data_IF_686500418280
#
_entry.id   IF_686500418280
#
_cell.length_a   1.000
_cell.length_b   1.000
_cell.length_c   1.000
_cell.angle_alpha   90.00
_cell.angle_beta   90.00
_cell.angle_gamma   90.00
#
_symmetry.space_group_name_H-M   'P 1'
#
loop_
_entity.id
_entity.type
_entity.pdbx_description
1 polymer ?
#
# COMPACT_ATOMS: atom_id res chain seq x y z
N UNK A 1 -3.05 9.13 -4.52
CA UNK A 1 -3.07 8.22 -5.57
C UNK A 1 -2.51 6.95 -5.03
N UNK A 2 -2.58 5.14 -5.38
CA UNK A 2 -1.80 3.94 -4.93
C UNK A 2 -0.67 4.74 -4.45
N UNK A 3 -0.16 3.85 -3.28
CA UNK A 3 1.64 3.42 -3.40
C UNK A 3 2.00 2.51 -3.35
N UNK A 4 2.99 1.96 -4.28
CA UNK A 4 4.01 0.73 -4.03
C UNK A 4 5.20 1.33 -3.77
N UNK A 5 5.33 0.04 -3.02
CA UNK A 5 7.02 0.11 -2.36
C UNK A 5 7.45 -1.62 -2.95
N UNK A 6 9.04 -1.39 -3.19
CA UNK A 6 9.31 -2.75 -3.51
C UNK A 6 11.15 -3.15 -2.56
N UNK A 7 10.71 -4.05 -2.54
CA UNK A 7 12.18 -4.35 -1.23
C UNK A 7 13.38 -5.54 -1.91
N UNK A 8 14.66 -4.81 -2.82
CA UNK A 8 15.46 -5.54 -2.85
C UNK A 8 15.39 -7.06 -1.51
N UNK A 9 16.21 -7.68 -2.10
CA UNK A 9 16.69 -8.77 -1.28
C UNK A 9 17.45 -8.57 0.27
N UNK A 10 16.72 -8.92 1.34
CA UNK A 10 17.82 -8.29 2.90
C UNK A 10 17.04 -6.89 2.76
N UNK A 11 16.79 -5.94 2.11
CA UNK A 11 16.37 -4.93 2.42
C UNK A 11 15.80 -4.40 4.07
N UNK A 12 15.41 -3.77 4.40
CA UNK A 12 15.23 -3.20 6.15
C UNK A 12 13.53 -2.70 5.85
N UNK A 13 12.72 -3.77 6.54
CA UNK A 13 11.34 -3.04 6.35
C UNK A 13 11.37 -1.97 7.14
N UNK A 14 11.18 -0.75 6.35
CA UNK A 14 10.30 0.61 7.12
C UNK A 14 8.95 0.46 7.63
N UNK A 15 8.52 -0.04 8.28
CA UNK A 15 7.47 -0.23 8.91
C UNK A 15 6.57 1.31 8.95
N UNK A 16 7.80 2.26 9.25
CA UNK A 16 6.89 3.96 9.74
C UNK A 16 6.11 4.53 8.01
N UNK A 17 7.70 4.30 7.48
CA UNK A 17 7.26 4.89 5.94
C UNK A 17 6.05 3.72 4.96
N UNK A 18 6.17 2.29 5.60
CA UNK A 18 4.90 1.65 4.93
C UNK A 18 3.53 2.24 5.58
N UNK A 19 3.31 2.37 6.65
CA UNK A 19 2.18 2.49 7.70
C UNK A 19 2.06 4.15 6.84
N UNK A 20 2.94 5.14 6.84
CA UNK A 20 2.28 6.45 6.47
C UNK A 20 1.91 5.81 4.72
N UNK A 21 2.31 5.25 3.98
CA UNK A 21 1.83 5.32 2.48
C UNK A 21 0.47 4.23 2.99
N UNK A 22 0.18 3.83 3.83
CA UNK A 22 -1.04 2.88 3.90
C UNK A 22 -1.85 3.74 4.26
N UNK A 23 -1.94 4.57 5.26
CA UNK A 23 -3.22 5.67 5.79
C UNK A 23 -3.72 6.42 4.95
N UNK A 24 -2.69 7.20 3.89
CA UNK A 24 -3.49 7.82 3.12
C UNK A 24 -3.71 7.33 1.79
N UNK A 25 -4.11 5.59 1.56
CA UNK A 25 -4.23 4.94 0.71
C UNK A 25 -4.86 3.63 1.33
N UNK A 26 -6.26 4.01 1.57
CA UNK A 26 -6.99 3.04 3.00
C UNK A 26 -7.94 2.34 2.31
N UNK A 27 -8.16 1.36 0.81
CA UNK A 27 -9.29 0.82 -0.02
C UNK A 27 -8.56 -0.49 -0.05
N UNK A 28 -7.34 -0.97 0.68
CA UNK A 28 -6.84 -2.49 1.19
C UNK A 28 -5.03 -2.55 0.64
N UNK A 29 -4.55 -3.02 1.13
CA UNK A 29 -3.62 -3.71 1.57
C UNK A 29 -2.90 -4.93 0.91
N UNK A 30 -1.70 -4.65 0.07
CA UNK A 30 -0.97 -6.44 -0.10
C UNK A 30 0.39 -6.67 -0.30
N UNK A 31 0.85 -7.58 -0.07
CA UNK A 31 2.63 -7.68 -0.38
C UNK A 31 3.13 -8.93 -1.55
N UNK A 32 3.80 -8.75 -1.70
CA UNK A 32 4.69 -10.20 -1.89
C UNK A 32 5.63 -10.62 -1.98
N UNK A 33 6.10 -11.60 -1.73
CA UNK A 33 7.57 -12.30 -1.24
C UNK A 33 7.81 -13.54 -2.02
N UNK A 34 8.98 -13.42 -3.11
CA UNK A 34 9.97 -14.20 -3.71
C UNK A 34 10.47 -15.20 -2.48
N UNK A 35 9.98 -16.47 -3.37
CA UNK A 35 10.77 -17.85 -2.85
C UNK A 35 11.13 -18.75 -3.66
N UNK A 36 11.88 -19.76 -3.58
CA UNK A 36 12.67 -20.47 -4.39
C UNK A 36 11.86 -20.68 -5.55
N UNK A 37 10.78 -21.28 -5.14
CA UNK A 37 9.35 -21.76 -6.17
C UNK A 37 8.32 -21.57 -6.22
N UNK A 38 8.49 -20.52 -5.35
CA UNK A 38 6.97 -19.87 -4.93
C UNK A 38 7.08 -18.14 -5.27
N UNK A 39 5.95 -17.82 -5.52
CA UNK A 39 5.54 -16.00 -4.52
C UNK A 39 4.38 -16.39 -3.55
N UNK A 40 4.91 -15.98 -2.14
CA UNK A 40 3.90 -15.77 -1.25
C UNK A 40 3.64 -14.85 -1.13
N UNK A 41 2.42 -14.62 -1.10
CA UNK A 41 1.30 -13.52 -0.88
C UNK A 41 0.36 -13.03 0.37
N UNK A 42 0.32 -11.68 0.71
CA UNK A 42 -1.17 -11.57 1.61
C UNK A 42 -1.86 -10.46 0.86
N UNK A 43 -2.40 -10.32 1.38
CA UNK A 43 -3.64 -9.33 1.48
C UNK A 43 -4.74 -9.02 2.38
N UNK A 44 -4.93 -7.86 2.52
CA UNK A 44 -5.98 -7.60 3.75
C UNK A 44 -6.42 -5.97 3.44
N UNK A 45 -7.67 -5.71 3.59
CA UNK A 45 -8.59 -4.67 3.89
C UNK A 45 -7.98 -3.18 5.06
N UNK A 46 -7.26 -4.22 6.21
CA UNK A 46 -6.68 -3.80 7.30
C UNK A 46 -5.22 -2.97 7.15
N UNK A 47 -5.23 -1.76 7.55
CA UNK A 47 -3.61 -1.85 6.88
C UNK A 47 -2.74 -2.31 8.10
N UNK A 48 -3.12 -2.78 9.48
CA UNK A 48 -2.26 -3.45 10.53
C UNK A 48 -1.67 -4.98 10.20
N UNK A 49 -2.91 -5.58 9.86
CA UNK A 49 -3.35 -6.72 9.46
C UNK A 49 -2.19 -6.90 8.62
N UNK A 50 -2.47 -6.22 7.30
CA UNK A 50 -1.56 -6.04 6.36
C UNK A 50 0.00 -6.28 6.39
N UNK A 51 0.40 -5.49 7.03
CA UNK A 51 1.59 -4.46 7.75
C UNK A 51 2.52 -6.00 8.81
N UNK A 52 1.52 -6.03 10.21
CA UNK A 52 2.02 -7.35 10.91
C UNK A 52 2.18 -8.85 9.94
N UNK A 53 1.24 -8.88 9.33
CA UNK A 53 1.80 -10.25 8.40
C UNK A 53 2.90 -9.98 7.27
N UNK A 54 2.90 -8.92 6.87
CA UNK A 54 4.40 -8.51 5.79
C UNK A 54 5.25 -8.57 6.58
N UNK A 55 5.59 -8.33 8.01
CA UNK A 55 6.98 -7.92 8.29
C UNK A 55 6.99 -9.76 8.86
N UNK A 56 5.96 -10.48 9.69
CA UNK A 56 6.37 -11.84 10.02
C UNK A 56 6.94 -12.37 8.88
N UNK A 57 6.01 -12.46 7.80
CA UNK A 57 6.50 -13.28 6.26
C UNK A 57 7.94 -12.41 6.04
N UNK A 58 8.59 -11.16 6.01
CA UNK A 58 9.62 -11.04 5.72
C UNK A 58 10.94 -11.26 6.45
N UNK A 59 10.96 -11.33 7.70
CA UNK A 59 11.84 -12.10 8.63
C UNK A 59 11.96 -13.58 8.42
N UNK A 60 11.14 -14.21 7.75
CA UNK A 60 11.05 -15.79 7.51
C UNK A 60 11.72 -15.99 5.75
N UNK A 61 11.45 -15.25 4.81
CA UNK A 61 11.77 -14.64 3.59
C UNK A 61 12.90 -13.44 3.52
N UNK A 62 13.96 -13.70 4.14
CA UNK A 62 14.82 -12.06 3.80
C UNK A 62 14.92 -12.05 2.75
N UNK A 63 16.32 -13.31 1.92
CA UNK A 63 16.24 -13.17 0.91
C UNK A 63 16.01 -13.14 -0.50
N UNK A 64 14.16 -12.92 -0.66
CA UNK A 64 13.54 -13.27 -1.81
C UNK A 64 12.97 -11.99 -1.98
N UNK A 65 13.08 -10.76 -3.46
CA UNK A 65 12.72 -10.06 -3.13
C UNK A 65 11.00 -9.89 -3.11
N UNK A 66 10.92 -8.43 -2.81
CA UNK A 66 9.24 -8.48 -2.09
C UNK A 66 8.46 -6.77 -2.17
N UNK A 67 7.19 -7.03 -2.70
CA UNK A 67 6.38 -5.66 -2.67
C UNK A 67 5.70 -5.59 -1.25
N UNK A 68 5.15 -4.18 -1.58
CA UNK A 68 3.95 -3.98 -0.65
C UNK A 68 3.17 -2.70 -1.60
N UNK A 69 1.92 -2.80 -1.12
CA UNK A 69 0.79 -2.16 -1.88
C UNK A 69 0.02 -1.56 -1.38
N UNK A 70 -0.22 0.04 -0.95
CA UNK A 70 -1.82 0.05 -0.56
C UNK A 70 -2.30 0.87 -1.72
N UNK A 71 -3.64 0.28 -2.05
CA UNK A 71 -4.44 1.24 -2.72
C UNK A 71 -5.51 2.55 -2.31
N UNK A 72 -5.64 3.13 -3.35
CA UNK A 72 -7.02 4.05 -3.25
C UNK A 72 -7.78 3.69 -4.74
N UNK A 73 -8.51 3.34 -4.04
CA UNK A 73 -9.57 3.28 -4.83
C UNK A 73 -10.32 4.46 -5.93
N UNK A 74 -9.88 4.31 -7.11
CA UNK A 74 -10.53 5.33 -8.21
C UNK A 74 -11.44 4.88 -8.47
N UNK A 75 -11.46 3.46 -8.65
CA UNK A 75 -12.05 2.94 -9.99
C UNK A 75 -12.36 1.31 -9.00
N UNK A 76 -13.49 0.20 -9.54
CA UNK A 76 -13.50 -0.83 -8.92
C UNK A 76 -13.46 -0.82 -7.28
N UNK A 77 -14.63 -1.93 -7.20
CA UNK A 77 -15.12 -1.79 -5.91
C UNK A 77 -13.79 -2.16 -4.71
N UNK A 78 -14.40 -1.42 -3.39
CA UNK A 78 -13.12 -2.01 -2.22
C UNK A 78 -13.47 -3.02 -1.84
N UNK A 79 -12.72 -4.18 -2.31
CA UNK A 79 -12.79 -5.62 -1.60
C UNK A 79 -11.27 -6.17 -2.10
N UNK A 80 -11.17 -7.38 -1.18
CA UNK A 80 -9.42 -8.36 -1.14
C UNK A 80 -9.47 -8.52 -3.03
N UNK A 81 -10.65 -9.14 -3.82
CA UNK A 81 -10.43 -9.59 -5.01
C UNK A 81 -9.33 -8.51 -5.99
N UNK A 82 -9.95 -7.13 -5.51
CA UNK A 82 -9.11 -6.11 -6.20
C UNK A 82 -8.33 -5.06 -5.47
N UNK A 83 -7.71 -6.03 -4.53
CA UNK A 83 -5.87 -5.60 -3.91
C UNK A 83 -5.06 -6.34 -4.59
N UNK A 84 -4.17 -5.18 -4.95
CA UNK A 84 -2.70 -5.92 -5.56
C UNK A 84 -2.12 -6.50 -4.29
N UNK A 85 -1.22 -7.50 -4.86
CA UNK A 85 -0.73 -7.62 -6.10
C UNK A 85 -1.44 -8.51 -6.80
N UNK A 86 -1.76 -8.88 -8.40
CA UNK A 86 -2.42 -9.39 -8.96
C UNK A 86 -1.40 -11.12 -9.72
N UNK A 87 -2.34 -11.94 -9.54
CA UNK A 87 -1.42 -13.01 -10.04
C UNK A 87 -1.61 -13.06 -11.80
N UNK A 88 -0.53 -13.03 -12.47
CA UNK A 88 -0.05 -12.87 -13.84
C UNK A 88 -0.70 -14.01 -14.40
N UNK A 89 -1.71 -13.77 -15.35
CA UNK A 89 -1.99 -15.23 -16.29
C UNK A 89 -2.27 -16.58 -15.67
N UNK A 90 -3.45 -16.55 -14.66
CA UNK A 90 -3.15 -17.32 -13.62
C UNK A 90 -2.44 -18.47 -13.29
N UNK A 91 -1.10 -17.92 -12.93
CA UNK A 91 0.40 -18.71 -12.69
C UNK A 91 0.85 -17.91 -11.37
N UNK A 92 0.13 -18.74 -10.34
CA UNK A 92 1.26 -18.32 -8.82
C UNK A 92 2.55 -17.79 -8.73
N UNK A 93 3.42 -18.48 -9.93
CA UNK A 93 4.68 -17.74 -9.72
C UNK A 93 4.85 -16.39 -10.50
N UNK A 94 4.10 -16.03 -10.91
CA UNK A 94 4.22 -14.09 -10.99
C UNK A 94 3.10 -13.42 -10.18
N UNK A 95 3.73 -12.40 -10.13
CA UNK A 95 2.49 -11.34 -9.33
C UNK A 95 2.87 -10.16 -10.00
N UNK A 96 1.66 -9.12 -10.21
CA UNK A 96 1.92 -7.68 -10.62
C UNK A 96 1.49 -6.76 -9.84
N UNK A 97 2.34 -5.41 -9.07
CA UNK A 97 1.25 -4.21 -8.64
C UNK A 97 1.48 -3.13 -9.56
N UNK A 98 0.53 -2.52 -8.69
CA UNK A 98 0.47 -0.96 -10.24
C UNK A 98 0.24 -0.03 -9.31
N UNK A 99 1.30 1.60 -9.65
CA UNK A 99 0.43 2.62 -9.35
C UNK A 99 0.55 3.51 -10.58
N UNK A 100 -0.87 4.34 -10.73
CA UNK A 100 -1.36 5.08 -11.71
C UNK A 100 -2.59 4.46 -12.38
N UNK A 101 -2.74 5.13 -13.75
CA UNK A 101 -3.93 4.75 -14.17
C UNK A 101 -3.27 4.12 -15.62
N UNK A 102 -3.42 2.62 -15.83
CA UNK A 102 -3.12 2.05 -17.30
C UNK A 102 -3.96 2.51 -18.80
N UNK A 103 -3.49 2.74 -19.91
CA UNK A 103 -3.98 3.01 -20.60
C UNK A 103 -5.53 2.32 -21.10
N UNK A 104 -6.42 2.81 -21.83
CA UNK A 104 -7.66 2.54 -22.63
C UNK A 104 -7.86 0.92 -22.24
N UNK A 105 -6.65 0.33 -23.07
CA UNK A 105 -6.88 -0.95 -23.60
C UNK A 105 -7.15 -1.63 -22.51
N UNK A 106 -6.22 -1.36 -20.80
CA UNK A 106 -6.39 -1.70 -20.08
C UNK A 106 -7.50 -1.91 -18.99
N UNK A 107 -8.39 -0.95 -19.29
CA UNK A 107 -9.98 -0.53 -18.91
C UNK A 107 -10.80 -1.81 -19.22
N UNK A 108 -11.18 -2.08 -17.75
CA UNK A 108 -12.70 -2.84 -18.22
C UNK A 108 -13.77 -2.33 -18.72
N UNK A 109 -14.69 -3.30 -19.57
CA UNK A 109 -15.90 -2.89 -20.03
C UNK A 109 -17.37 -2.57 -18.69
N UNK A 110 -18.00 -1.81 -19.42
CA UNK A 110 -19.02 -1.26 -18.44
C UNK A 110 -19.47 -2.59 -17.95
N UNK A 111 -19.59 -2.82 -16.60
CA UNK A 111 -20.35 -4.10 -16.04
C UNK A 111 -19.30 -5.59 -15.46
N UNK A 112 -17.85 -4.78 -15.81
CA UNK A 112 -16.59 -5.39 -15.33
C UNK A 112 -16.09 -4.71 -13.91
N UNK A 113 -16.43 -5.65 -12.75
CA UNK A 113 -16.20 -5.25 -11.62
C UNK A 113 -14.38 -5.17 -11.18
N UNK A 114 -13.48 -5.83 -12.26
CA UNK A 114 -12.17 -5.57 -12.13
C UNK A 114 -11.71 -3.93 -12.25
N UNK A 115 -10.81 -4.13 -11.89
CA UNK A 115 -9.68 -2.75 -11.89
C UNK A 115 -8.90 -3.29 -13.13
N UNK A 116 -8.38 -1.96 -13.94
CA UNK A 116 -7.52 -1.75 -15.17
C UNK A 116 -6.21 -2.79 -14.46
N UNK A 117 -5.83 -3.20 -13.46
CA UNK A 117 -4.46 -3.53 -13.56
C UNK A 117 -4.91 -4.50 -13.11
N UNK A 118 -6.21 -5.49 -12.12
CA UNK A 118 -6.43 -6.44 -12.76
C UNK A 118 -6.48 -7.29 -14.04
N UNK A 119 -7.50 -6.24 -14.88
CA UNK A 119 -7.36 -6.62 -16.46
C UNK A 119 -5.74 -6.77 -16.97
N UNK A 120 -4.99 -5.48 -16.65
CA UNK A 120 -3.72 -6.30 -17.47
C UNK A 120 -2.95 -6.96 -17.13
N UNK A 121 -3.13 -7.86 -15.65
CA UNK A 121 -2.22 -9.18 -15.49
C UNK A 121 -3.31 -10.28 -15.61
N UNK A 122 -4.50 -9.99 -15.88
CA UNK A 122 -5.68 -11.67 -16.83
C UNK A 122 -5.28 -11.69 -18.10
N UNK A 123 -4.90 -10.82 -18.87
CA UNK A 123 -5.01 -10.77 -20.49
C UNK A 123 -3.83 -10.33 -20.87
N UNK A 124 -3.71 -8.99 -20.62
CA UNK A 124 -2.48 -8.38 -21.35
C UNK A 124 -0.68 -8.93 -21.18
N UNK A 125 -0.71 -8.76 -19.85
CA UNK A 125 0.65 -8.89 -19.58
C UNK A 125 1.61 -10.27 -19.88
N UNK A 126 0.26 -11.55 -19.18
CA UNK A 126 1.03 -13.08 -19.69
C UNK A 126 0.71 -13.44 -21.39
N UNK A 127 0.30 -12.20 -22.15
CA UNK A 127 0.42 -12.74 -23.74
C UNK A 127 1.18 -11.33 -24.49
N UNK A 128 1.48 -10.47 -24.15
CA UNK A 128 2.27 -9.28 -24.77
C UNK A 128 3.72 -8.98 -24.96
N UNK A 129 3.57 -9.42 -22.88
CA UNK A 129 5.17 -8.67 -22.50
C UNK A 129 5.68 -10.28 -21.86
N UNK A 130 6.03 -11.24 -22.34
CA UNK A 130 6.08 -12.02 -21.64
C UNK A 130 8.09 -12.76 -22.04
N UNK A 131 8.63 -11.68 -21.67
CA UNK A 131 10.04 -11.71 -22.14
C UNK A 131 10.81 -10.45 -21.33
N UNK A 132 10.78 -10.49 -20.49
CA UNK A 132 10.73 -9.15 -18.95
C UNK A 132 12.61 -9.19 -18.90
N UNK A 133 13.12 -10.14 -19.34
CA UNK A 133 14.59 -9.65 -19.06
C UNK A 133 15.00 -9.15 -20.41
N UNK A 134 14.15 -9.20 -21.30
CA UNK A 134 14.91 -8.69 -23.04
C UNK A 134 14.95 -7.26 -22.98
N UNK A 135 15.59 -6.24 -22.86
CA UNK A 135 15.49 -4.84 -22.76
C UNK A 135 14.40 -4.31 -23.67
N UNK A 136 14.20 -4.47 -24.79
CA UNK A 136 13.03 -4.43 -25.90
C UNK A 136 11.86 -4.36 -25.06
N UNK A 137 11.52 -5.64 -24.50
CA UNK A 137 10.14 -6.33 -24.22
C UNK A 137 9.63 -5.42 -22.95
N UNK A 138 10.63 -4.98 -21.93
CA UNK A 138 10.82 -4.21 -20.95
C UNK A 138 10.58 -2.32 -21.32
N UNK A 139 11.26 -2.06 -22.51
CA UNK A 139 10.92 -0.70 -22.91
C UNK A 139 9.78 -0.49 -24.06
N UNK A 140 9.21 -1.82 -24.48
CA UNK A 140 7.82 -1.41 -24.87
C UNK A 140 6.48 -1.79 -23.95
N UNK A 141 6.77 -2.60 -22.84
CA UNK A 141 6.17 -2.80 -21.42
C UNK A 141 6.16 -1.18 -20.58
N UNK A 142 7.46 -0.44 -20.62
CA UNK A 142 7.32 1.07 -20.45
C UNK A 142 6.97 1.67 -20.77
N UNK A 143 6.97 1.64 -22.53
CA UNK A 143 6.32 2.61 -23.02
C UNK A 143 4.44 2.33 -23.39
N UNK A 144 4.68 1.51 -23.18
CA UNK A 144 2.88 0.94 -23.45
C UNK A 144 2.18 1.50 -21.92
N UNK A 145 2.38 1.70 -20.97
CA UNK A 145 2.14 1.61 -19.52
C UNK A 145 2.13 3.73 -19.91
N UNK A 146 3.08 3.96 -19.97
CA UNK A 146 3.44 5.58 -20.18
C UNK A 146 4.20 6.23 -19.03
N UNK A 147 4.47 7.31 -18.85
CA UNK A 147 5.25 7.94 -17.88
C UNK A 147 4.78 7.89 -17.00
N UNK A 148 3.40 7.82 -16.60
CA UNK A 148 2.75 8.37 -14.99
C UNK A 148 2.48 6.88 -14.16
N UNK A 149 3.26 5.64 -14.99
CA UNK A 149 2.63 4.52 -14.53
C UNK A 149 4.16 3.76 -13.91
N UNK A 150 3.99 3.16 -12.93
CA UNK A 150 4.52 2.68 -12.06
C UNK A 150 4.54 0.72 -11.93
N UNK A 151 5.14 0.11 -11.92
CA UNK A 151 4.89 -1.72 -11.97
C UNK A 151 6.06 -2.32 -11.56
N UNK A 152 6.06 -3.32 -10.29
CA UNK A 152 6.61 -4.13 -9.63
C UNK A 152 6.21 -5.66 -10.09
N UNK A 153 7.13 -6.29 -10.85
CA UNK A 153 6.55 -7.58 -11.13
C UNK A 153 7.45 -8.35 -10.35
N UNK A 154 6.92 -9.56 -9.93
CA UNK A 154 7.75 -10.57 -9.06
C UNK A 154 7.63 -11.83 -9.29
N UNK A 155 8.39 -12.45 -9.93
CA UNK A 155 8.09 -13.90 -10.45
C UNK A 155 9.46 -14.67 -9.71
N UNK A 156 8.84 -16.31 -9.72
CA UNK A 156 9.26 -17.72 -9.12
C UNK A 156 9.75 -18.50 -10.36
N UNK A 157 8.85 -17.80 -11.64
CA UNK A 157 8.86 -18.60 -12.93
C UNK A 157 10.41 -18.89 -13.09
N UNK A 158 11.04 -19.93 -13.41
CA UNK A 158 12.80 -20.42 -13.70
C UNK A 158 13.01 -19.53 -15.29
N UNK A 159 11.78 -19.01 -16.33
CA UNK A 159 11.77 -19.21 -17.62
C UNK A 159 12.52 -17.46 -17.56
N UNK A 160 12.73 -16.50 -16.55
CA UNK A 160 12.85 -15.48 -16.07
C UNK A 160 14.47 -15.75 -15.33
N UNK A 161 15.39 -14.67 -15.49
CA UNK A 161 16.81 -15.10 -15.23
C UNK A 161 16.82 -13.84 -14.10
N UNK A 162 15.44 -13.16 -13.74
CA UNK A 162 15.35 -12.43 -12.65
C UNK A 162 14.09 -12.62 -12.12
N UNK A 163 14.14 -12.43 -10.44
CA UNK A 163 12.94 -12.67 -9.43
C UNK A 163 12.07 -11.68 -9.48
N UNK A 164 12.39 -10.31 -10.49
CA UNK A 164 11.86 -8.76 -9.58
C UNK A 164 12.38 -7.55 -10.88
N UNK A 165 11.23 -7.34 -11.65
CA UNK A 165 11.39 -6.16 -12.62
C UNK A 165 10.86 -5.02 -11.93
N UNK A 166 11.05 -3.81 -11.80
CA UNK A 166 10.41 -2.26 -11.50
C UNK A 166 10.62 -2.08 -13.22
N UNK A 167 8.92 -1.80 -12.98
CA UNK A 167 9.13 -1.08 -14.48
C UNK A 167 8.70 0.43 -14.44
N UNK A 168 9.18 2.15 -14.83
CA UNK A 168 9.23 3.24 -14.95
C UNK A 168 9.79 3.49 -13.52
N UNK A 169 10.86 2.80 -13.02
CA UNK A 169 11.68 2.45 -12.17
C UNK A 169 12.42 4.26 -11.27
N UNK A 170 12.64 5.17 -12.75
CA UNK A 170 13.09 6.71 -12.07
C UNK A 170 12.01 7.55 -12.06
N UNK A 171 10.69 6.99 -12.06
CA UNK A 171 9.46 8.02 -11.54
C UNK A 171 8.94 8.00 -10.13
N UNK A 172 9.85 6.21 -9.46
CA UNK A 172 9.82 6.39 -8.07
C UNK A 172 11.19 7.34 -7.62
N UNK A 173 11.26 6.58 -6.41
CA UNK A 173 12.58 6.91 -5.50
C UNK A 173 13.18 5.99 -4.75
N UNK A 174 14.83 6.04 -4.90
CA UNK A 174 15.14 4.84 -3.62
C UNK A 174 14.97 6.25 -2.31
N UNK A 175 14.48 5.27 -1.62
CA UNK A 175 14.90 5.52 0.06
C UNK A 175 16.32 5.05 0.44
N UNK A 176 17.63 6.21 1.08
CA UNK A 176 18.45 5.93 1.18
C UNK A 176 19.12 5.14 2.38
N UNK A 177 18.08 5.28 3.87
CA UNK A 177 18.54 4.83 4.96
C UNK A 177 17.78 3.41 4.53
N UNK A 178 16.71 3.02 4.12
CA UNK A 178 15.81 1.25 3.87
C UNK A 178 15.93 0.84 2.86
N UNK A 179 17.19 1.04 2.06
CA UNK A 179 17.04 0.87 0.48
C UNK A 179 15.93 0.22 -0.21
N UNK A 180 14.67 0.43 0.62
CA UNK A 180 13.68 0.40 -0.11
C UNK A 180 13.29 1.36 -1.65
N UNK A 181 12.74 1.08 -2.93
CA UNK A 181 11.77 1.86 -4.00
C UNK A 181 10.48 2.36 -3.26
N UNK A 182 9.64 3.37 -3.44
CA UNK A 182 8.91 3.50 -3.67
C UNK A 182 8.32 4.33 -4.91
N UNK A 183 6.97 4.35 -5.18
CA UNK A 183 6.37 4.64 -6.17
C UNK A 183 6.01 6.31 -6.58
N UNK A 184 5.72 6.44 -4.97
CA UNK A 184 5.50 8.29 -4.54
C UNK A 184 6.35 8.89 -3.29
N UNK A 185 5.84 9.64 -2.79
CA UNK A 185 6.68 10.40 -1.74
C UNK A 185 5.26 9.99 -0.34
N UNK A 186 3.94 8.76 -0.38
CA UNK A 186 2.88 9.18 0.09
C UNK A 186 3.77 8.00 1.58
N UNK A 187 4.71 7.31 1.37
CA UNK A 187 5.50 7.10 2.79
C UNK A 187 6.33 7.84 3.05
N UNK A 188 6.37 8.94 2.87
CA UNK A 188 7.01 10.29 3.80
C UNK A 188 6.01 10.27 4.59
N UNK A 189 6.55 10.37 5.79
CA UNK A 189 5.08 10.61 7.48
C UNK A 189 5.14 12.13 6.30
N UNK A 190 4.23 12.53 6.51
CA UNK A 190 4.06 13.82 6.98
C UNK A 190 4.47 13.59 8.10
N UNK A 191 5.52 15.19 7.64
CA UNK A 191 5.60 16.48 8.57
C UNK A 191 3.78 16.65 7.95
N UNK A 192 3.28 16.16 9.74
CA UNK A 192 2.52 17.34 9.96
C UNK A 192 3.55 18.38 10.45
N UNK A 193 3.79 19.32 9.23
CA UNK A 193 4.15 20.73 9.23
C UNK A 193 2.39 20.97 10.23
N UNK A 194 2.49 20.34 11.64
CA UNK A 194 2.54 22.01 12.72
C UNK A 194 2.75 22.97 12.04
N UNK A 195 2.27 23.61 10.54
CA UNK A 195 3.08 24.71 10.18
C UNK A 195 3.27 25.65 11.51
N UNK A 196 4.49 26.09 11.49
CA UNK A 196 4.82 27.58 12.46
C UNK A 196 3.64 28.29 11.83
N UNK A 197 2.73 28.22 11.45
CA UNK A 197 1.35 28.57 12.14
C UNK A 197 1.25 28.08 13.81
N UNK A 198 1.96 29.00 14.60
CA UNK A 198 1.55 29.33 15.95
C UNK A 198 1.02 28.31 16.57
N UNK A 199 1.52 27.05 17.14
CA UNK A 199 0.96 26.27 18.47
C UNK A 199 -0.73 27.44 19.05
N UNK A 200 -1.46 26.94 18.47
CA UNK A 200 -2.72 27.00 19.03
C UNK A 200 -2.81 25.45 19.18
N UNK A 201 -2.10 25.01 19.94
CA UNK A 201 -1.87 23.81 21.00
C UNK A 201 -3.62 23.83 21.75
N UNK A 202 -4.29 23.20 21.17
CA UNK A 202 -5.56 22.39 22.02
C UNK A 202 -4.75 22.06 23.43
N UNK A 203 -4.31 22.85 24.75
CA UNK A 203 -3.74 22.61 25.93
C UNK A 203 -5.10 21.97 26.01
N UNK A 204 -4.64 20.68 26.73
CA UNK A 204 -5.50 19.60 27.28
C UNK A 204 -5.79 20.33 28.47
N UNK A 205 -7.02 20.74 28.61
CA UNK A 205 -8.44 21.35 28.91
C UNK A 205 -8.72 22.53 27.81
N UNK A 206 -8.81 22.43 26.59
CA UNK A 206 -9.23 23.14 25.22
C UNK A 206 -10.17 22.77 25.03
N UNK A 207 -11.21 23.95 24.55
CA UNK A 207 -12.84 23.74 23.65
C UNK A 207 -12.27 22.86 22.53
N UNK A 208 -13.01 22.32 22.47
CA UNK A 208 -13.01 21.39 20.69
C UNK A 208 -13.66 22.06 19.74
N UNK A 209 -12.78 22.45 18.71
CA UNK A 209 -13.40 23.32 17.39
C UNK A 209 -14.43 22.48 16.97
N UNK A 210 -14.51 21.20 16.49
CA UNK A 210 -15.81 20.79 16.14
C UNK A 210 -17.16 20.79 16.75
N UNK A 211 -17.24 21.17 17.83
CA UNK A 211 -18.58 21.03 18.48
C UNK A 211 -18.68 22.16 19.58
N UNK A 212 -17.67 23.50 19.62
CA UNK A 212 -17.44 24.07 20.70
C UNK A 212 -17.82 24.19 22.38
N UNK A 213 -18.19 23.05 22.64
CA UNK A 213 -18.85 22.46 23.70
C UNK A 213 -17.90 21.53 24.78
N UNK A 214 -17.61 20.64 24.52
CA UNK A 214 -16.80 19.81 24.92
C UNK A 214 -15.39 19.84 25.24
N UNK A 215 -14.78 19.67 26.40
CA UNK A 215 -13.22 19.89 26.62
C UNK A 215 -12.21 18.57 25.87
N UNK A 216 -10.85 19.11 25.69
CA UNK A 216 -10.04 17.93 24.42
C UNK A 216 -9.29 17.36 25.47
N UNK A 217 -9.39 15.88 25.96
CA UNK A 217 -8.81 15.08 26.77
C UNK A 217 -7.64 14.88 26.41
N UNK A 218 -6.27 14.43 27.50
CA UNK A 218 -4.85 14.52 27.48
C UNK A 218 -4.41 13.23 26.05
N UNK A 219 -5.05 12.67 25.43
CA UNK A 219 -5.64 11.45 24.69
C UNK A 219 -5.74 12.52 23.39
N UNK A 220 -6.23 13.83 22.83
CA UNK A 220 -6.44 14.35 21.62
C UNK A 220 -8.01 14.58 21.21
N UNK A 221 -8.92 13.85 22.44
CA UNK A 221 -10.03 13.73 21.70
C UNK A 221 -11.44 14.81 22.74
N UNK A 222 -12.27 14.69 21.82
CA UNK A 222 -13.34 15.40 22.59
C UNK A 222 -13.81 14.80 23.57
N UNK A 223 -14.26 15.27 24.91
CA UNK A 223 -14.91 14.54 26.15
C UNK A 223 -16.54 14.47 25.33
N UNK A 224 -16.72 15.27 24.47
CA UNK A 224 -18.48 15.29 24.05
C UNK A 224 -18.74 15.04 22.90
N UNK A 225 -18.65 15.62 21.37
CA UNK A 225 -18.16 14.96 20.51
C UNK A 225 -17.43 14.02 19.62
N UNK A 226 -16.88 13.31 21.01
CA UNK A 226 -15.28 12.28 20.38
C UNK A 226 -14.69 12.46 19.59
N UNK A 227 -14.77 13.76 18.82
CA UNK A 227 -13.88 14.06 17.52
C UNK A 227 -12.21 14.13 18.16
N UNK A 228 -11.62 13.74 17.04
CA UNK A 228 -10.16 13.88 17.37
C UNK A 228 -9.28 15.59 17.03
N UNK A 229 -8.69 16.46 17.32
CA UNK A 229 -8.20 17.35 17.37
C UNK A 229 -7.44 18.16 15.99
N UNK A 230 -7.05 16.48 15.84
CA UNK A 230 -6.18 16.57 14.16
C UNK A 230 -6.86 16.57 12.95
N UNK A 231 -7.84 15.63 13.27
CA UNK A 231 -8.25 14.36 11.59
C UNK A 231 -10.21 15.23 11.88
N UNK A 232 -10.23 15.25 12.87
CA UNK A 232 -11.86 15.70 13.14
C UNK A 232 -13.04 14.72 13.11
N UNK A 233 -12.26 13.82 12.74
CA UNK A 233 -13.04 12.02 12.64
C UNK A 233 -13.40 11.76 14.71
N UNK A 234 -14.34 11.07 14.91
CA UNK A 234 -14.85 10.69 15.77
C UNK A 234 -13.60 9.69 16.72
N UNK A 235 -13.84 9.22 17.64
CA UNK A 235 -12.70 8.43 18.32
C UNK A 235 -12.75 6.90 17.62
N UNK A 236 -14.05 6.54 17.44
CA UNK A 236 -14.29 5.33 16.44
C UNK A 236 -13.39 4.90 15.52
N UNK A 237 -13.07 6.09 14.49
CA UNK A 237 -12.58 5.95 12.88
C UNK A 237 -11.36 6.53 12.70
N UNK A 238 -10.88 7.18 14.30
CA UNK A 238 -9.61 8.42 14.47
C UNK A 238 -8.18 7.38 14.25
N UNK A 239 -7.75 7.18 13.73
CA UNK A 239 -6.35 6.50 13.53
C UNK A 239 -5.23 7.35 13.73
N UNK A 240 -5.15 8.58 14.09
CA UNK A 240 -4.23 9.54 14.41
C UNK A 240 -2.93 9.45 15.87
N UNK A 241 -3.71 8.94 16.74
CA UNK A 241 -3.78 8.55 18.16
C UNK A 241 -3.30 7.62 18.51
N UNK A 242 -4.24 6.55 18.24
CA UNK A 242 -4.28 5.31 18.29
C UNK A 242 -3.40 4.28 17.84
N UNK A 243 -1.97 4.78 18.60
CA UNK A 243 -0.70 3.06 19.03
C UNK A 243 -1.27 1.95 19.79
N UNK A 244 -2.36 2.18 20.61
CA UNK A 244 -2.10 1.28 22.15
C UNK A 244 -3.28 0.24 22.01
N UNK A 245 -4.41 0.25 21.08
CA UNK A 245 -5.48 -0.45 20.66
C UNK A 245 -5.17 -1.46 19.83
N UNK A 246 -4.03 -1.42 19.35
CA UNK A 246 -3.54 -2.67 18.40
C UNK A 246 -2.80 -3.81 19.66
N UNK A 247 -2.62 -3.21 20.30
CA UNK A 247 -1.50 -4.25 21.56
C UNK A 247 -2.60 -4.73 22.57
N UNK A 248 -4.03 -4.25 22.99
CA UNK A 248 -4.74 -4.81 23.84
C UNK A 248 -5.84 -4.85 23.51
N UNK A 249 -6.61 -5.91 23.29
CA UNK A 249 -7.55 -6.69 24.17
C UNK A 249 -8.66 -7.71 23.20
N UNK A 250 -8.47 -8.64 24.22
CA UNK A 250 -9.43 -10.19 23.57
C UNK A 250 -10.76 -9.75 23.14
N UNK A 251 -10.51 -9.97 21.69
CA UNK A 251 -12.22 -10.31 21.81
C UNK A 251 -12.96 -11.47 21.73
N UNK A 252 -13.68 -11.35 23.16
CA UNK A 252 -14.42 -12.06 23.86
C UNK A 252 -14.62 -12.01 25.32
N UNK A 253 -15.68 -11.51 25.33
CA UNK A 253 -16.69 -11.13 26.46
C UNK A 253 -17.34 -10.30 26.08
N UNK A 254 -18.73 -10.64 25.98
CA UNK A 254 -20.06 -9.74 26.15
C UNK A 254 -20.33 -9.79 27.48
N UNK A 255 -20.37 -8.58 28.19
CA UNK A 255 -21.82 -9.22 29.49
C UNK A 255 -21.99 -7.61 29.22
N UNK A 256 -22.90 -6.91 29.14
CA UNK A 256 -24.66 -7.86 29.77
C UNK A 256 -25.49 -8.27 28.41
#
# INVERSE_FOLDING_TARGET
>A
MCILSFLPPEATVDVNGLWNGGINNPHGHGWAIVETDRVVVGKSLDLAEALESFVAARERHPAGPALFHSRWATHGSVNLPNVHPFVVGGSELTVVAHNGILPTEAHPAKGDDRSDSRKFADEILPTRFRRLDRRRAHDALSRWCGRANKLVILTADPRYQRNSYVINESLGRWDAESGMWHSNEDYLGGVCQVGSSSVGGGVAGGHCDLCWWGEVDEQGYCGQCRSCTDCYEHIRDCLCWNREVVRSERWGELVL
#
